data_IF_523228239904
#
_entry.id   IF_523228239904
#
_cell.length_a   1.000
_cell.length_b   1.000
_cell.length_c   1.000
_cell.angle_alpha   90.00
_cell.angle_beta   90.00
_cell.angle_gamma   90.00
#
_symmetry.space_group_name_H-M   'P 1'
#
loop_
_entity.id
_entity.type
_entity.pdbx_description
1 polymer ?
#
# COMPACT_ATOMS: atom_id res chain seq x y z
N UNK A 1 -12.74 12.67 -29.13
CA UNK A 1 -13.45 11.72 -28.28
C UNK A 1 -13.89 13.08 -27.68
N UNK A 2 -14.80 12.84 -27.10
CA UNK A 2 -15.26 13.80 -25.84
C UNK A 2 -15.06 12.92 -24.44
N UNK A 3 -14.34 12.51 -24.46
CA UNK A 3 -13.90 11.83 -22.95
C UNK A 3 -13.07 12.78 -21.87
N UNK A 4 -13.10 13.03 -20.77
CA UNK A 4 -12.78 13.47 -19.78
C UNK A 4 -11.91 12.45 -19.04
N UNK A 5 -11.20 11.43 -19.12
CA UNK A 5 -10.29 10.62 -19.28
C UNK A 5 -10.79 9.10 -19.57
N UNK A 6 -8.96 8.59 -19.80
CA UNK A 6 -8.70 7.57 -19.73
C UNK A 6 -8.30 6.12 -18.82
N UNK A 7 -8.23 5.42 -18.53
CA UNK A 7 -8.30 4.15 -17.63
C UNK A 7 -6.94 3.37 -19.44
N UNK A 8 -6.01 3.02 -18.72
CA UNK A 8 -4.90 2.20 -19.23
C UNK A 8 -3.69 1.76 -18.49
N UNK A 9 -3.37 0.07 -18.98
CA UNK A 9 -2.73 -0.79 -18.23
C UNK A 9 -0.89 0.28 -17.47
N UNK A 10 -0.84 -0.08 -16.71
CA UNK A 10 0.34 0.69 -16.81
C UNK A 10 1.71 0.08 -17.12
N UNK A 11 1.90 -1.20 -17.47
CA UNK A 11 2.72 -1.83 -18.25
C UNK A 11 2.95 -1.57 -19.93
N UNK A 12 1.87 -1.23 -20.42
CA UNK A 12 1.40 -0.39 -21.55
C UNK A 12 2.22 1.22 -21.76
N UNK A 13 1.99 1.82 -20.85
CA UNK A 13 2.46 3.23 -20.33
C UNK A 13 4.27 2.53 -20.02
N UNK A 14 4.33 1.92 -19.56
CA UNK A 14 6.07 1.76 -19.38
C UNK A 14 6.28 1.77 -20.37
N UNK A 15 6.58 0.20 -21.28
CA UNK A 15 6.65 0.42 -22.72
C UNK A 15 6.54 1.51 -23.51
N UNK A 16 5.89 2.34 -23.76
CA UNK A 16 5.65 2.90 -24.61
C UNK A 16 6.78 4.59 -23.74
N UNK A 17 6.90 4.36 -22.59
CA UNK A 17 7.99 5.64 -22.01
C UNK A 17 9.40 4.91 -21.99
N UNK A 18 9.51 3.35 -22.14
CA UNK A 18 10.80 3.09 -22.45
C UNK A 18 11.64 3.35 -23.16
N UNK A 19 13.12 3.74 -23.03
CA UNK A 19 13.87 4.28 -24.61
C UNK A 19 13.75 2.75 -25.46
N UNK A 20 13.34 2.83 -26.79
CA UNK A 20 13.63 1.87 -27.75
C UNK A 20 14.50 2.80 -28.33
N UNK A 21 16.04 2.26 -28.46
CA UNK A 21 17.01 3.12 -29.61
C UNK A 21 16.61 3.71 -30.56
N UNK A 22 15.66 3.74 -31.12
CA UNK A 22 15.05 4.07 -32.85
C UNK A 22 14.06 5.06 -32.51
N UNK A 23 13.38 5.62 -31.78
CA UNK A 23 12.32 6.58 -31.87
C UNK A 23 12.37 7.59 -31.18
N UNK A 24 13.05 8.46 -31.00
CA UNK A 24 13.69 9.20 -29.86
C UNK A 24 12.71 10.86 -29.87
N UNK A 25 12.35 10.96 -31.42
CA UNK A 25 10.94 12.13 -31.44
C UNK A 25 10.22 11.69 -31.30
N UNK A 26 9.25 10.48 -31.31
CA UNK A 26 8.18 10.03 -31.33
C UNK A 26 7.97 10.02 -29.52
N UNK A 27 9.08 9.73 -29.00
CA UNK A 27 9.00 9.34 -27.77
C UNK A 27 9.15 10.58 -26.70
N UNK A 28 9.22 11.59 -27.35
CA UNK A 28 9.28 13.27 -26.39
C UNK A 28 8.12 14.00 -26.93
N UNK A 29 7.64 13.52 -27.96
CA UNK A 29 6.54 14.39 -29.31
C UNK A 29 5.06 13.36 -27.79
N UNK A 30 5.33 11.81 -27.29
CA UNK A 30 4.38 11.64 -26.44
C UNK A 30 4.33 11.86 -25.29
N UNK A 31 5.83 12.32 -24.61
CA UNK A 31 6.14 12.24 -23.29
C UNK A 31 5.25 14.31 -22.70
N UNK A 32 5.86 14.66 -23.84
CA UNK A 32 4.99 16.34 -24.59
C UNK A 32 3.32 16.26 -24.25
N UNK A 33 3.17 15.20 -25.02
CA UNK A 33 1.18 15.08 -25.08
C UNK A 33 1.22 15.15 -23.88
N UNK A 34 1.78 13.84 -22.54
CA UNK A 34 1.21 13.46 -21.78
C UNK A 34 1.32 14.64 -20.44
N UNK A 35 2.25 15.35 -20.90
CA UNK A 35 2.37 16.59 -19.25
C UNK A 35 1.12 17.58 -19.22
N UNK A 36 0.21 17.35 -21.31
CA UNK A 36 -1.23 18.28 -20.56
C UNK A 36 -2.16 17.39 -19.97
N UNK A 37 -1.66 16.20 -19.31
CA UNK A 37 -2.47 15.47 -18.63
C UNK A 37 -2.46 15.41 -17.05
N UNK A 38 -3.85 15.55 -16.12
CA UNK A 38 -3.60 15.13 -14.70
C UNK A 38 -3.65 13.39 -14.89
N UNK A 39 -2.86 12.47 -13.78
CA UNK A 39 -2.63 11.39 -13.97
C UNK A 39 -2.45 10.87 -13.06
N UNK A 40 -2.97 9.30 -12.32
CA UNK A 40 -3.06 9.13 -11.34
C UNK A 40 -2.83 7.35 -11.59
N UNK A 41 -2.49 6.74 -10.77
CA UNK A 41 -1.30 5.43 -10.35
C UNK A 41 -2.85 4.43 -9.54
N UNK A 42 -3.79 3.56 -9.86
CA UNK A 42 -4.97 3.32 -8.98
C UNK A 42 -4.66 1.94 -8.56
N UNK A 43 -4.38 1.67 -7.31
CA UNK A 43 -3.79 0.11 -6.83
C UNK A 43 -4.78 -0.51 -6.83
N UNK A 44 -4.02 -2.01 -6.87
CA UNK A 44 -4.72 -3.08 -7.17
C UNK A 44 -5.59 -3.36 -6.08
N UNK A 45 -5.77 -2.53 -4.74
CA UNK A 45 -6.89 -3.17 -3.88
C UNK A 45 -8.08 -1.59 -4.26
N UNK A 46 -8.19 -0.90 -5.12
CA UNK A 46 -9.13 -0.28 -5.54
C UNK A 46 -9.44 -0.96 -6.96
N UNK A 47 -8.96 -1.52 -8.00
CA UNK A 47 -9.07 -1.80 -8.88
C UNK A 47 -7.93 -2.87 -9.44
N UNK A 48 -8.42 -4.16 -9.37
CA UNK A 48 -7.58 -4.97 -9.38
C UNK A 48 -7.71 -5.27 -10.69
N UNK A 49 -6.93 -6.12 -11.46
CA UNK A 49 -6.96 -6.48 -12.72
C UNK A 49 -7.63 -7.96 -13.46
N UNK A 50 -7.34 -7.96 -14.25
CA UNK A 50 -8.48 -8.98 -14.66
C UNK A 50 -7.32 -10.36 -14.47
N UNK A 51 -7.90 -11.53 -14.33
CA UNK A 51 -7.08 -12.55 -13.65
C UNK A 51 -5.68 -13.19 -15.22
N UNK A 52 -5.04 -13.12 -14.57
CA UNK A 52 -3.62 -13.44 -14.92
C UNK A 52 -3.56 -12.04 -16.42
N UNK A 53 -3.57 -11.17 -16.29
CA UNK A 53 -3.43 -9.84 -17.21
C UNK A 53 -1.49 -8.92 -16.61
N UNK A 54 -1.39 -9.14 -17.92
CA UNK A 54 0.18 -8.51 -18.15
C UNK A 54 0.98 -9.83 -17.55
N UNK A 55 0.60 -11.25 -17.79
CA UNK A 55 1.61 -12.06 -17.77
C UNK A 55 1.87 -12.59 -19.31
N UNK A 56 2.59 -13.56 -19.72
CA UNK A 56 2.68 -13.88 -21.04
C UNK A 56 2.76 -15.23 -20.73
N UNK A 57 1.97 -15.94 -21.94
CA UNK A 57 2.08 -17.17 -21.68
C UNK A 57 2.48 -18.15 -23.41
N UNK A 58 3.45 -18.98 -23.02
CA UNK A 58 3.89 -19.70 -24.34
C UNK A 58 3.36 -21.19 -24.59
N UNK A 59 2.43 -21.12 -25.59
CA UNK A 59 1.75 -22.39 -25.92
C UNK A 59 2.85 -23.32 -26.70
N UNK A 60 2.91 -24.87 -26.51
CA UNK A 60 3.53 -25.10 -27.79
C UNK A 60 2.58 -26.68 -27.74
N UNK A 61 2.87 -27.43 -28.98
CA UNK A 61 2.48 -28.40 -29.27
C UNK A 61 2.68 -29.83 -28.00
N UNK A 62 2.32 -30.34 -27.87
CA UNK A 62 1.83 -31.72 -26.68
C UNK A 62 2.83 -32.71 -27.68
N UNK A 63 3.96 -32.80 -25.89
CA UNK A 63 4.87 -33.77 -26.41
C UNK A 63 6.71 -33.33 -26.98
N UNK A 64 6.47 -31.98 -27.27
CA UNK A 64 7.98 -30.94 -27.69
C UNK A 64 8.72 -30.72 -26.93
N UNK A 65 9.52 -32.16 -26.29
CA UNK A 65 10.15 -32.10 -25.19
C UNK A 65 11.58 -30.90 -25.65
N UNK A 66 11.94 -30.92 -26.68
CA UNK A 66 13.15 -29.33 -26.40
C UNK A 66 12.51 -28.44 -26.70
N UNK A 67 11.50 -27.92 -27.11
CA UNK A 67 10.68 -26.60 -27.07
C UNK A 67 10.87 -26.47 -25.18
N UNK A 68 9.89 -27.28 -24.60
CA UNK A 68 9.59 -27.11 -23.34
C UNK A 68 10.86 -27.09 -22.47
N UNK A 69 12.09 -27.86 -22.71
CA UNK A 69 13.28 -27.89 -21.87
C UNK A 69 13.76 -25.81 -22.13
N UNK A 70 13.19 -25.21 -22.97
CA UNK A 70 14.12 -23.95 -23.43
C UNK A 70 13.46 -22.94 -23.03
N UNK A 71 11.74 -23.00 -22.55
CA UNK A 71 10.98 -22.61 -22.42
C UNK A 71 11.05 -22.86 -20.18
N UNK A 72 11.37 -23.70 -19.85
CA UNK A 72 11.53 -23.86 -18.67
C UNK A 72 12.53 -22.95 -17.76
N UNK A 73 13.73 -22.66 -18.93
CA UNK A 73 14.94 -21.65 -18.73
C UNK A 73 14.10 -20.05 -17.98
N UNK A 74 12.80 -20.00 -19.07
CA UNK A 74 12.33 -18.47 -18.73
C UNK A 74 11.17 -18.66 -18.44
N UNK A 75 10.63 -19.54 -17.52
CA UNK A 75 9.53 -19.52 -16.84
C UNK A 75 9.64 -18.74 -15.51
N UNK A 76 8.80 -17.99 -15.05
CA UNK A 76 8.92 -17.80 -13.87
C UNK A 76 7.55 -18.20 -13.31
N UNK A 77 8.09 -19.18 -12.76
CA UNK A 77 7.32 -19.96 -11.73
C UNK A 77 6.43 -19.35 -10.65
N UNK A 78 6.80 -18.67 -10.10
CA UNK A 78 6.06 -17.76 -8.94
C UNK A 78 4.90 -17.25 -9.77
N UNK A 79 4.95 -16.45 -10.77
CA UNK A 79 4.27 -15.90 -12.10
C UNK A 79 2.91 -16.92 -12.32
N UNK A 80 2.95 -18.02 -12.56
CA UNK A 80 2.54 -18.62 -12.99
C UNK A 80 1.72 -19.55 -12.00
N UNK A 81 2.27 -19.97 -10.92
CA UNK A 81 1.70 -20.21 -9.73
C UNK A 81 0.19 -18.95 -9.55
N UNK A 82 0.68 -17.87 -9.14
CA UNK A 82 0.02 -16.38 -8.86
C UNK A 82 -1.11 -16.31 -10.13
N UNK A 83 -0.93 -16.78 -11.55
CA UNK A 83 -2.16 -16.57 -12.50
C UNK A 83 -2.92 -17.70 -12.80
N UNK A 84 -2.41 -19.57 -12.05
CA UNK A 84 -3.51 -19.99 -12.09
C UNK A 84 -3.94 -20.07 -10.62
N UNK A 85 -3.64 -19.28 -9.34
CA UNK A 85 -4.73 -19.08 -8.63
C UNK A 85 -5.54 -17.78 -8.70
N UNK A 86 -5.14 -16.60 -9.41
CA UNK A 86 -6.22 -15.71 -9.77
C UNK A 86 -7.40 -16.72 -10.68
N UNK A 87 -6.80 -16.89 -11.83
CA UNK A 87 -8.06 -18.14 -12.70
C UNK A 87 -8.51 -18.93 -11.47
N UNK A 88 -8.42 -19.78 -10.29
CA UNK A 88 -9.19 -20.94 -9.74
C UNK A 88 -9.89 -19.66 -8.73
N UNK A 89 -9.66 -18.27 -8.42
CA UNK A 89 -10.77 -17.82 -7.86
C UNK A 89 -11.77 -17.18 -8.82
N UNK A 90 -10.98 -16.68 -10.09
CA UNK A 90 -12.42 -16.00 -10.53
C UNK A 90 -13.36 -17.35 -11.61
N UNK A 91 -12.75 -18.34 -11.12
CA UNK A 91 -14.12 -19.72 -12.04
C UNK A 91 -14.52 -19.81 -10.78
N UNK A 92 -14.62 -19.81 -9.39
CA UNK A 92 -15.99 -19.19 -8.74
C UNK A 92 -16.90 -18.53 -8.72
N UNK A 93 -17.08 -17.81 -9.22
CA UNK A 93 -17.45 -16.89 -9.67
C UNK A 93 -18.17 -16.75 -11.17
N UNK A 94 -18.06 -18.09 -11.92
CA UNK A 94 -18.39 -18.91 -13.08
C UNK A 94 -17.50 -18.63 -14.03
N UNK A 95 -16.16 -18.16 -14.10
CA UNK A 95 -15.20 -17.78 -14.88
C UNK A 95 -15.27 -17.30 -15.88
N UNK A 96 -14.35 -17.29 -16.97
CA UNK A 96 -14.47 -16.31 -18.33
C UNK A 96 -14.32 -14.78 -18.27
N UNK A 97 -13.87 -14.28 -19.17
CA UNK A 97 -13.71 -12.99 -19.97
C UNK A 97 -14.51 -11.38 -19.83
N UNK A 98 -15.84 -12.13 -19.80
CA UNK A 98 -16.73 -11.61 -19.38
C UNK A 98 -17.74 -11.23 -18.33
N UNK A 99 -16.72 -11.78 -17.43
CA UNK A 99 -16.95 -11.24 -15.76
C UNK A 99 -16.52 -9.95 -15.03
N UNK A 100 -17.23 -8.72 -14.63
CA UNK A 100 -17.16 -7.87 -14.06
C UNK A 100 -15.95 -7.88 -12.63
N UNK A 101 -15.11 -8.75 -12.78
CA UNK A 101 -14.81 -9.20 -11.52
C UNK A 101 -12.71 -9.14 -11.81
N UNK A 102 -12.28 -8.42 -11.21
CA UNK A 102 -10.87 -7.98 -11.35
C UNK A 102 -10.42 -9.04 -9.75
N UNK A 103 -9.27 -9.82 -10.11
CA UNK A 103 -8.32 -10.75 -9.08
C UNK A 103 -7.07 -10.36 -9.38
N UNK A 104 -6.51 -9.71 -8.00
CA UNK A 104 -4.81 -9.76 -8.51
C UNK A 104 -4.15 -10.09 -6.97
N UNK A 105 -3.20 -10.65 -7.24
CA UNK A 105 -2.58 -11.10 -6.39
C UNK A 105 -1.36 -10.70 -6.60
N UNK A 106 -0.72 -9.92 -4.49
CA UNK A 106 0.39 -8.97 -5.22
C UNK A 106 1.83 -10.18 -3.79
N UNK A 107 2.98 -9.86 -4.51
CA UNK A 107 3.59 -10.65 -3.77
C UNK A 107 4.41 -9.95 -2.57
N UNK A 108 4.03 -9.96 -1.15
CA UNK A 108 4.85 -9.16 -0.04
C UNK A 108 6.36 -10.13 0.20
N UNK A 109 6.95 -9.57 0.90
CA UNK A 109 8.11 -10.30 1.53
C UNK A 109 7.82 -11.64 2.84
N UNK A 110 6.57 -11.28 3.38
CA UNK A 110 5.48 -11.81 4.14
C UNK A 110 4.77 -13.17 3.92
N UNK A 111 4.12 -12.83 2.50
CA UNK A 111 2.90 -13.34 2.50
C UNK A 111 2.14 -12.97 0.51
N UNK A 112 1.50 -13.35 0.54
CA UNK A 112 0.25 -13.02 -0.75
C UNK A 112 -0.41 -11.84 -0.12
N UNK A 113 -1.11 -10.64 -0.75
CA UNK A 113 -1.91 -10.29 -0.93
C UNK A 113 -2.63 -10.60 -1.66
N UNK A 114 -4.08 -11.17 -1.83
CA UNK A 114 -5.05 -11.04 -2.75
C UNK A 114 -5.86 -9.91 -2.70
N UNK A 115 -6.76 -9.26 -3.53
CA UNK A 115 -7.58 -9.04 -3.95
C UNK A 115 -8.64 -9.04 -5.25
N UNK A 116 -10.31 -9.17 -4.67
CA UNK A 116 -11.34 -9.51 -5.37
C UNK A 116 -12.43 -8.14 -5.16
N UNK A 117 -12.38 -8.16 -6.91
CA UNK A 117 -13.54 -6.76 -6.51
C UNK A 117 -14.34 -6.86 -7.80
N UNK A 118 -15.65 -6.31 -7.49
CA UNK A 118 -16.62 -6.52 -8.61
C UNK A 118 -18.16 -7.15 -8.81
N UNK A 119 -18.65 -7.03 -9.87
CA UNK A 119 -20.08 -7.29 -9.25
C UNK A 119 -20.07 -9.05 -9.85
N UNK A 120 -20.71 -9.94 -8.91
CA UNK A 120 -21.30 -11.51 -9.52
C UNK A 120 -22.31 -11.26 -10.66
N UNK A 121 -22.57 -12.15 -11.28
CA UNK A 121 -23.72 -12.23 -12.69
C UNK A 121 -24.75 -11.77 -11.81
N UNK A 122 -25.16 -12.23 -10.67
CA UNK A 122 -26.57 -12.04 -9.68
C UNK A 122 -26.55 -10.33 -9.01
N UNK A 123 -25.30 -9.49 -10.04
CA UNK A 123 -24.76 -8.36 -9.17
C UNK A 123 -24.37 -8.05 -7.75
N UNK A 124 -24.17 -8.86 -6.92
CA UNK A 124 -23.85 -8.96 -5.89
C UNK A 124 -22.48 -7.85 -6.16
N UNK A 125 -21.98 -7.42 -4.68
CA UNK A 125 -20.72 -6.49 -4.90
C UNK A 125 -19.61 -7.32 -3.93
N UNK A 126 -18.84 -7.62 -4.83
CA UNK A 126 -17.50 -8.25 -4.31
C UNK A 126 -16.65 -7.42 -4.09
N UNK A 127 -16.04 -7.06 -2.81
CA UNK A 127 -14.87 -6.09 -2.19
C UNK A 127 -14.53 -7.05 -1.19
N UNK A 128 -13.30 -7.76 -1.31
CA UNK A 128 -12.72 -8.29 -0.64
C UNK A 128 -10.78 -8.43 -0.94
N UNK A 129 -10.25 -8.28 0.05
CA UNK A 129 -8.49 -8.05 0.50
C UNK A 129 -8.20 -8.54 1.71
N UNK A 130 -7.41 -9.91 1.32
CA UNK A 130 -7.16 -10.43 2.61
C UNK A 130 -5.54 -10.75 1.96
N UNK A 131 -5.03 -11.22 3.54
CA UNK A 131 -3.50 -11.32 3.48
C UNK A 131 -3.25 -12.91 3.66
N UNK A 132 -2.29 -13.38 3.39
CA UNK A 132 -1.82 -14.83 3.54
C UNK A 132 -0.29 -15.02 3.46
N UNK A 133 -0.02 -14.76 5.05
CA UNK A 133 1.30 -14.79 5.04
C UNK A 133 2.06 -16.58 5.13
N UNK A 134 3.63 -16.60 4.28
CA UNK A 134 4.06 -17.47 4.16
C UNK A 134 4.23 -18.32 5.18
N UNK A 135 3.90 -18.19 6.34
CA UNK A 135 4.28 -18.83 7.38
C UNK A 135 3.56 -18.76 8.34
N UNK A 136 2.38 -19.34 8.35
CA UNK A 136 1.17 -19.93 9.11
C UNK A 136 0.92 -19.50 10.77
N UNK A 137 2.33 -19.59 11.48
CA UNK A 137 2.77 -19.03 12.72
C UNK A 137 2.73 -17.19 13.02
N UNK A 138 2.87 -17.07 11.97
CA UNK A 138 2.65 -15.42 11.88
C UNK A 138 1.55 -14.94 11.86
N UNK A 139 0.56 -15.60 11.67
CA UNK A 139 -0.71 -15.13 11.80
C UNK A 139 -2.15 -15.25 13.00
N UNK A 140 -1.13 -16.30 13.56
CA UNK A 140 -2.05 -17.53 14.59
C UNK A 140 -0.99 -16.64 16.11
N UNK A 141 -2.56 -16.55 17.04
CA UNK A 141 -2.19 -15.96 18.56
C UNK A 141 -1.45 -17.13 19.49
N UNK A 142 -0.57 -17.17 20.06
CA UNK A 142 0.10 -17.89 20.90
C UNK A 142 -0.68 -18.44 21.98
N UNK A 143 -1.35 -17.29 22.65
CA UNK A 143 -2.21 -16.87 24.35
C UNK A 143 -3.19 -16.62 24.01
N UNK A 144 -3.53 -17.19 24.69
CA UNK A 144 -5.70 -17.13 24.34
C UNK A 144 -5.73 -15.52 24.59
N UNK A 145 -6.89 -14.87 24.15
CA UNK A 145 -7.27 -13.47 24.27
C UNK A 145 -8.19 -13.15 25.28
N UNK A 146 -7.24 -12.66 25.96
CA UNK A 146 -7.99 -12.43 27.38
C UNK A 146 -9.25 -10.83 27.16
N UNK A 147 -7.98 -9.72 26.38
CA UNK A 147 -8.40 -8.76 26.39
C UNK A 147 -7.10 -8.33 25.66
N UNK A 148 -7.67 -6.99 24.00
CA UNK A 148 -7.50 -6.21 23.38
C UNK A 148 -7.29 -4.83 23.31
N UNK A 149 -6.12 -4.33 22.61
CA UNK A 149 -6.09 -2.83 22.24
C UNK A 149 -5.21 -2.75 21.21
N UNK A 150 -6.22 -1.78 20.15
CA UNK A 150 -7.72 -0.91 20.70
C UNK A 150 -9.00 -1.66 20.44
N UNK A 151 -9.72 -1.19 21.01
CA UNK A 151 -11.27 -1.58 21.21
C UNK A 151 -11.70 -1.45 19.83
N UNK A 152 -11.29 -0.21 19.00
CA UNK A 152 -11.81 0.78 18.07
C UNK A 152 -10.40 1.43 17.84
N UNK A 153 -10.67 1.98 15.97
CA UNK A 153 -9.76 2.90 15.40
C UNK A 153 -10.18 4.54 16.46
N UNK A 154 -10.79 4.69 17.38
CA UNK A 154 -10.76 6.20 18.23
C UNK A 154 -10.00 5.88 19.25
N UNK A 155 -9.45 5.14 19.70
CA UNK A 155 -8.61 4.17 21.04
C UNK A 155 -6.80 4.74 20.66
N UNK A 156 -6.68 4.76 19.39
CA UNK A 156 -5.54 5.06 19.05
C UNK A 156 -5.25 6.21 19.17
N UNK A 157 -5.48 6.83 20.55
CA UNK A 157 -5.25 8.54 21.19
C UNK A 157 -3.61 8.80 22.02
N UNK A 158 -2.84 7.92 21.43
CA UNK A 158 -1.32 8.03 22.30
C UNK A 158 -0.75 9.58 22.54
N UNK A 159 -1.49 10.42 21.20
CA UNK A 159 -0.33 11.37 20.44
C UNK A 159 -1.73 12.46 20.48
N UNK A 160 -1.55 14.08 20.79
CA UNK A 160 -2.24 15.26 20.05
C UNK A 160 -1.07 15.00 18.83
N UNK A 161 -1.25 16.16 17.43
CA UNK A 161 -0.25 16.88 16.89
C UNK A 161 -0.28 18.20 17.02
N UNK A 162 0.84 18.95 16.97
CA UNK A 162 1.21 19.96 16.92
C UNK A 162 1.83 20.52 15.33
N UNK A 163 1.14 21.59 15.15
CA UNK A 163 1.40 21.83 13.72
C UNK A 163 2.86 22.49 13.71
N UNK A 164 3.57 22.33 12.27
CA UNK A 164 4.73 23.41 12.66
C UNK A 164 4.97 24.12 11.32
N UNK A 165 4.50 25.07 11.17
CA UNK A 165 4.15 26.45 10.25
C UNK A 165 4.94 26.45 9.37
N UNK A 166 6.52 26.37 9.39
CA UNK A 166 7.38 26.70 8.89
C UNK A 166 7.76 25.43 8.04
N UNK A 167 7.33 24.35 8.25
CA UNK A 167 7.24 22.61 7.52
C UNK A 167 6.12 22.90 6.23
N UNK A 168 4.95 23.55 6.93
CA UNK A 168 3.59 23.97 6.00
C UNK A 168 4.44 24.64 4.98
N UNK A 169 4.77 26.04 5.25
CA UNK A 169 5.20 26.96 4.08
C UNK A 169 6.44 26.49 3.05
N UNK A 170 7.53 25.18 3.86
CA UNK A 170 8.31 24.89 2.91
C UNK A 170 7.38 23.81 1.88
N UNK A 171 7.02 23.28 2.23
CA UNK A 171 5.99 22.29 1.67
C UNK A 171 5.15 22.79 0.29
N UNK A 172 4.68 23.88 0.79
CA UNK A 172 4.06 24.80 0.00
C UNK A 172 4.64 25.43 -1.37
N UNK A 173 6.23 26.17 -0.61
CA UNK A 173 6.37 26.58 -2.19
C UNK A 173 7.39 25.54 -2.76
N UNK A 174 7.21 24.25 -2.35
CA UNK A 174 7.92 23.26 -2.97
C UNK A 174 7.19 22.96 -4.50
N UNK A 175 8.01 22.62 -6.00
CA UNK A 175 7.50 22.46 -7.40
C UNK A 175 8.35 21.70 -8.04
N UNK A 176 7.30 20.92 -9.07
CA UNK A 176 8.62 19.86 -9.89
C UNK A 176 8.92 18.64 -9.04
N UNK A 177 8.33 18.31 -7.73
CA UNK A 177 8.93 17.71 -6.90
C UNK A 177 8.07 16.10 -6.74
N UNK A 178 8.52 15.34 -5.57
CA UNK A 178 7.28 14.54 -5.22
C UNK A 178 7.50 14.66 -3.93
N UNK A 179 6.30 14.57 -3.30
CA UNK A 179 5.46 14.55 -2.06
C UNK A 179 5.01 13.43 -1.25
N UNK A 180 6.14 12.82 -0.99
CA UNK A 180 5.00 11.28 -0.37
C UNK A 180 4.57 11.78 1.25
N UNK A 181 3.29 11.72 1.51
CA UNK A 181 2.62 11.86 2.56
C UNK A 181 2.00 11.12 3.33
N UNK A 182 2.50 11.11 4.31
CA UNK A 182 2.68 10.26 5.71
C UNK A 182 1.00 10.06 6.19
N UNK A 183 0.57 11.05 6.18
CA UNK A 183 -0.61 11.76 6.60
C UNK A 183 -1.60 12.59 6.43
N UNK A 184 -2.45 12.43 5.58
CA UNK A 184 -4.07 14.12 5.07
C UNK A 184 -3.76 14.31 6.47
N UNK A 185 -3.43 14.82 7.51
CA UNK A 185 -3.75 15.67 8.58
C UNK A 185 -3.05 16.79 8.18
N UNK A 186 -1.69 16.21 8.32
CA UNK A 186 -0.51 17.21 8.03
C UNK A 186 -0.86 18.68 7.00
N UNK A 187 -1.85 18.23 6.39
CA UNK A 187 -2.06 19.14 5.31
C UNK A 187 -3.43 20.09 5.64
N UNK A 188 -3.91 19.87 6.70
CA UNK A 188 -5.45 20.60 6.80
C UNK A 188 -5.43 21.74 6.45
N UNK A 189 -4.68 22.59 6.39
CA UNK A 189 -5.00 24.36 6.36
C UNK A 189 -3.96 24.56 4.72
N UNK A 190 -3.39 23.43 4.47
CA UNK A 190 -2.94 23.50 2.65
C UNK A 190 -3.70 24.39 1.67
N UNK A 191 -3.66 25.71 1.24
CA UNK A 191 -4.47 26.12 0.28
C UNK A 191 -4.12 26.05 -0.58
N UNK A 192 -3.03 25.58 -1.19
CA UNK A 192 -2.44 25.00 -3.38
C UNK A 192 -1.18 24.13 -2.64
N UNK A 193 -1.02 22.91 -3.23
CA UNK A 193 -0.09 22.09 -3.41
C UNK A 193 0.24 22.65 -5.14
N UNK A 194 1.00 22.61 -5.69
CA UNK A 194 1.60 23.46 -7.06
C UNK A 194 1.33 21.70 -7.76
N UNK A 195 0.46 21.98 -8.85
CA UNK A 195 0.37 20.85 -9.69
C UNK A 195 1.47 20.17 -10.45
N UNK A 196 2.56 20.89 -10.40
CA UNK A 196 3.47 20.02 -11.26
C UNK A 196 3.89 19.09 -10.15
N UNK A 197 3.54 19.01 -8.41
CA UNK A 197 4.13 18.14 -7.88
C UNK A 197 3.62 16.50 -7.72
N UNK A 198 4.21 15.98 -7.68
CA UNK A 198 3.55 14.57 -7.89
C UNK A 198 3.36 13.86 -6.48
N UNK A 199 2.20 13.76 -6.19
CA UNK A 199 1.54 13.83 -5.07
C UNK A 199 1.31 12.26 -4.67
N UNK A 200 1.94 11.59 -3.82
CA UNK A 200 2.00 10.15 -3.29
C UNK A 200 1.79 10.02 -1.88
N UNK A 201 0.76 8.75 -1.40
CA UNK A 201 0.23 8.63 0.21
C UNK A 201 0.86 7.31 0.49
N UNK A 202 0.91 7.74 1.70
CA UNK A 202 1.09 5.83 2.53
C UNK A 202 0.13 4.87 2.45
N UNK A 203 -1.26 5.34 2.09
CA UNK A 203 -2.42 4.15 1.92
C UNK A 203 -3.27 5.10 1.26
N UNK A 204 -4.82 4.24 0.70
CA UNK A 204 -5.59 4.81 0.02
C UNK A 204 -6.68 5.91 0.94
N UNK A 205 -6.67 5.64 2.43
CA UNK A 205 -7.55 6.57 3.64
C UNK A 205 -6.94 7.58 3.17
N UNK A 206 -5.74 8.06 3.17
CA UNK A 206 -5.13 9.48 3.09
C UNK A 206 -5.04 9.81 1.63
N UNK A 207 -5.50 9.18 0.24
CA UNK A 207 -5.89 9.80 -0.84
C UNK A 207 -6.73 10.14 -0.55
N UNK A 208 -8.10 9.36 -0.46
CA UNK A 208 -9.23 10.12 -0.21
C UNK A 208 -9.77 11.28 0.35
N UNK A 209 -8.94 11.75 1.50
CA UNK A 209 -8.54 12.37 2.49
C UNK A 209 -8.45 13.43 1.79
N UNK A 210 -7.33 13.58 1.33
CA UNK A 210 -6.19 14.77 0.36
C UNK A 210 -7.86 15.39 -1.01
N UNK A 211 -8.06 14.18 -1.83
CA UNK A 211 -9.08 14.56 -2.69
C UNK A 211 -10.18 15.10 -2.48
N UNK A 212 -10.89 14.83 -1.22
CA UNK A 212 -11.55 15.56 -0.52
C UNK A 212 -11.52 16.78 -0.34
N UNK A 213 -10.27 17.54 -0.24
CA UNK A 213 -9.78 18.82 -0.02
C UNK A 213 -9.95 19.50 -1.00
N UNK A 214 -9.62 18.62 -2.63
CA UNK A 214 -9.02 19.32 -3.72
C UNK A 214 -8.11 19.17 -4.34
N UNK A 215 -7.15 18.26 -3.46
CA UNK A 215 -5.75 18.11 -3.85
C UNK A 215 -6.13 16.44 -4.95
N UNK A 216 -4.85 17.01 -6.56
CA UNK A 216 -4.46 15.90 -6.67
C UNK A 216 -3.69 14.74 -6.58
N UNK A 217 -4.08 13.02 -6.39
CA UNK A 217 -3.46 12.84 -5.93
C UNK A 217 -2.84 11.65 -7.00
N UNK A 218 -1.25 11.44 -7.13
CA UNK A 218 -1.31 10.38 -8.14
C UNK A 218 -1.26 9.09 -8.07
N UNK A 219 -1.11 8.49 -6.45
CA UNK A 219 -1.29 7.28 -6.32
C UNK A 219 -1.11 7.08 -4.92
N UNK A 220 -0.29 5.90 -4.66
CA UNK A 220 -0.46 5.55 -3.04
C UNK A 220 0.50 4.07 -2.79
N UNK A 221 1.26 4.08 -1.84
CA UNK A 221 1.96 2.87 -1.33
C UNK A 221 1.20 1.62 -0.80
N UNK A 222 -0.58 2.33 -0.77
CA UNK A 222 -1.59 1.15 -0.59
C UNK A 222 -1.05 0.36 1.11
N UNK A 223 -0.62 1.32 1.92
CA UNK A 223 -0.22 0.41 3.03
C UNK A 223 1.09 -0.51 3.02
N UNK A 224 1.62 -0.86 2.15
CA UNK A 224 2.85 -1.74 2.21
C UNK A 224 3.87 -1.24 2.15
N UNK A 225 4.47 -0.10 2.35
CA UNK A 225 5.80 0.83 2.99
C UNK A 225 5.97 1.65 1.48
N UNK A 226 7.05 2.44 1.73
CA UNK A 226 7.64 3.68 1.65
C UNK A 226 8.15 3.11 -0.30
N UNK A 227 8.89 1.85 -0.10
CA UNK A 227 9.44 1.71 -1.57
C UNK A 227 8.69 0.63 -2.30
N UNK A 228 7.40 0.50 -1.99
CA UNK A 228 6.14 -0.31 -2.98
C UNK A 228 5.78 0.92 -3.90
N UNK A 229 5.79 -0.40 -4.97
CA UNK A 229 5.09 0.79 -5.79
C UNK A 229 5.04 2.09 -6.70
N UNK A 230 6.48 2.96 -6.20
CA UNK A 230 6.31 4.32 -7.70
C UNK A 230 6.53 3.76 -9.21
N UNK A 231 5.92 4.11 -9.59
CA UNK A 231 5.94 3.67 -11.28
C UNK A 231 7.37 4.79 -12.06
N UNK A 232 8.32 3.77 -12.04
CA UNK A 232 9.75 4.46 -11.78
C UNK A 232 9.78 4.94 -13.65
N UNK A 233 9.04 4.86 -14.16
CA UNK A 233 8.95 5.39 -15.99
C UNK A 233 8.21 6.54 -16.08
N UNK A 234 7.29 6.64 -15.04
CA UNK A 234 6.72 8.12 -15.28
C UNK A 234 8.00 9.35 -14.43
N UNK A 235 8.45 8.64 -13.26
CA UNK A 235 8.75 9.29 -12.31
C UNK A 235 10.86 9.27 -12.09
N UNK A 236 11.04 9.26 -13.14
CA UNK A 236 12.46 9.04 -13.40
C UNK A 236 13.55 10.16 -12.96
N UNK A 237 12.92 11.43 -12.80
CA UNK A 237 14.08 12.55 -12.45
C UNK A 237 13.26 13.24 -11.17
N UNK A 238 12.50 12.42 -10.07
CA UNK A 238 11.70 13.38 -9.45
C UNK A 238 12.06 13.31 -8.01
N UNK A 239 12.81 14.36 -7.32
CA UNK A 239 12.87 14.52 -5.82
C UNK A 239 11.83 14.41 -5.50
N UNK A 240 12.33 13.25 -4.37
CA UNK A 240 11.23 13.15 -3.10
C UNK A 240 11.31 13.52 -2.10
N UNK A 241 10.65 14.08 -1.49
CA UNK A 241 10.70 14.83 0.00
C UNK A 241 9.62 13.70 0.85
N UNK A 242 9.99 13.77 1.89
CA UNK A 242 8.89 13.13 2.66
C UNK A 242 8.49 13.78 4.18
N UNK A 243 6.98 14.47 3.56
CA UNK A 243 5.67 15.02 4.43
C UNK A 243 5.62 14.65 5.66
N UNK A 244 5.95 14.51 6.95
CA UNK A 244 5.64 13.84 7.95
C UNK A 244 6.08 14.63 8.94
N UNK A 245 6.11 13.92 10.33
CA UNK A 245 6.12 14.87 11.54
C UNK A 245 8.00 14.71 11.88
N UNK A 246 8.19 15.69 13.06
CA UNK A 246 9.57 16.06 13.06
C UNK A 246 10.57 15.06 13.31
N UNK A 247 10.22 13.45 13.66
CA UNK A 247 11.11 12.21 14.35
C UNK A 247 11.02 11.60 12.95
N UNK A 248 10.38 11.72 12.18
CA UNK A 248 10.31 11.13 11.08
C UNK A 248 11.52 10.35 10.38
N UNK A 249 11.97 9.48 9.65
CA UNK A 249 13.07 9.16 9.28
C UNK A 249 12.99 8.73 7.66
N UNK A 250 13.19 8.57 6.72
CA UNK A 250 13.14 8.12 5.43
C UNK A 250 14.65 7.76 4.98
N UNK A 251 15.27 6.85 4.17
CA UNK A 251 16.55 6.35 3.44
C UNK A 251 16.52 7.32 2.30
N UNK A 252 15.69 7.60 1.67
CA UNK A 252 16.07 8.27 0.24
C UNK A 252 15.35 9.68 0.21
N UNK A 253 14.50 9.88 1.31
CA UNK A 253 13.65 11.15 1.21
C UNK A 253 13.89 12.11 1.66
N UNK A 254 14.40 13.72 1.70
CA UNK A 254 14.16 14.95 2.33
C UNK A 254 13.38 15.07 3.01
N UNK A 255 12.78 14.99 4.92
CA UNK A 255 11.79 15.20 5.81
C UNK A 255 11.58 16.71 5.55
N UNK A 256 10.37 17.03 4.97
CA UNK A 256 9.43 18.01 5.54
C UNK A 256 8.56 18.00 6.72
N UNK A 257 9.14 18.58 8.12
CA UNK A 257 8.10 18.37 9.18
C UNK A 257 7.55 19.31 9.30
N UNK A 258 5.89 18.93 8.55
CA UNK A 258 4.72 19.56 8.94
C UNK A 258 4.06 19.69 10.38
N UNK A 259 4.19 19.06 11.58
CA UNK A 259 3.82 18.62 12.70
C UNK A 259 5.11 17.85 13.88
N UNK A 260 4.60 18.11 15.40
CA UNK A 260 5.41 17.28 15.55
C UNK A 260 4.57 16.57 16.17
N UNK A 261 4.67 14.76 17.24
CA UNK A 261 3.76 14.44 18.61
C UNK A 261 4.03 14.86 19.45
N UNK A 262 2.76 15.12 19.97
CA UNK A 262 2.31 15.41 21.17
C UNK A 262 1.99 14.26 22.20
N UNK A 263 2.66 13.79 23.29
CA UNK A 263 1.91 12.46 23.87
C UNK A 263 0.85 13.12 24.73
N UNK A 264 -0.15 12.28 24.84
CA UNK A 264 -1.63 13.16 25.75
C UNK A 264 -0.93 12.79 27.35
N UNK A 265 -1.43 13.77 28.45
CA UNK A 265 -1.04 13.76 29.22
C UNK A 265 -1.63 12.72 29.57
N UNK A 266 -3.02 12.16 29.59
CA UNK A 266 -3.90 10.77 30.27
C UNK A 266 -4.19 10.02 29.02
N UNK A 267 -4.04 8.78 29.52
CA UNK A 267 -4.02 7.40 28.72
C UNK A 267 -5.10 6.57 29.07
N UNK A 268 -5.56 5.15 28.52
CA UNK A 268 -6.30 4.65 29.80
C UNK A 268 -5.01 3.61 30.06
N UNK A 269 -4.92 2.70 31.48
CA UNK A 269 -3.98 1.48 31.67
C UNK A 269 -3.86 0.97 30.92
N UNK A 270 -3.25 0.04 30.11
CA UNK A 270 -2.17 -0.29 28.75
C UNK A 270 -1.88 -2.12 29.58
N UNK A 271 -1.62 -1.55 30.67
CA UNK A 271 -1.36 -3.16 31.49
C UNK A 271 -1.80 -4.13 31.71
N UNK A 272 -3.41 -4.24 31.63
CA UNK A 272 -4.41 -4.74 31.42
C UNK A 272 -4.91 -5.73 29.99
N UNK A 273 -4.29 -5.22 29.06
CA UNK A 273 -4.40 -6.30 27.72
C UNK A 273 -3.34 -6.82 27.40
N UNK A 274 -3.46 -8.09 26.75
CA UNK A 274 -2.69 -9.48 26.75
C UNK A 274 -2.23 -9.32 24.84
N UNK A 275 -3.49 -8.49 24.29
CA UNK A 275 -2.86 -8.63 22.78
C UNK A 275 -2.90 -7.02 21.88
N UNK A 276 -2.18 -6.91 21.27
CA UNK A 276 -2.02 -5.29 20.95
C UNK A 276 -2.15 -5.31 19.36
N UNK A 277 -2.51 -3.92 18.66
CA UNK A 277 -2.36 -3.89 17.30
C UNK A 277 -1.76 -2.40 16.77
N UNK A 278 -0.71 -2.07 16.55
CA UNK A 278 0.00 -0.88 16.47
C UNK A 278 0.00 -0.05 15.17
N UNK A 279 -0.09 0.84 15.22
CA UNK A 279 -0.85 1.56 13.78
C UNK A 279 0.84 2.50 13.57
N UNK A 280 1.57 2.46 14.59
CA UNK A 280 2.75 3.44 14.46
C UNK A 280 4.13 2.96 15.42
N UNK A 281 5.10 2.66 15.14
CA UNK A 281 6.49 2.42 15.97
C UNK A 281 6.24 3.95 16.98
N UNK A 282 6.24 4.94 17.23
CA UNK A 282 5.72 5.93 17.68
C UNK A 282 5.13 5.71 18.86
N UNK A 283 4.04 4.88 18.51
CA UNK A 283 2.78 4.61 19.55
C UNK A 283 3.26 3.23 20.69
N UNK A 284 3.84 2.54 19.98
CA UNK A 284 4.46 1.46 20.47
C UNK A 284 5.38 1.88 21.51
N UNK A 285 6.36 2.76 21.64
CA UNK A 285 7.42 3.30 21.85
C UNK A 285 7.08 3.99 23.42
N UNK A 286 6.11 4.79 23.27
CA UNK A 286 5.55 5.61 23.96
C UNK A 286 4.48 4.74 25.17
N UNK A 287 3.75 4.04 24.45
CA UNK A 287 3.23 2.76 25.78
C UNK A 287 4.50 2.04 26.16
N UNK A 288 5.14 1.97 25.10
CA UNK A 288 6.12 1.05 26.17
C UNK A 288 6.81 1.25 27.51
N UNK A 289 7.20 2.60 27.34
CA UNK A 289 8.22 3.92 28.34
C UNK A 289 6.58 4.06 29.61
N UNK A 290 5.54 4.01 28.95
CA UNK A 290 4.72 4.13 30.12
C UNK A 290 3.99 2.92 31.30
N UNK A 291 3.87 1.90 30.11
CA UNK A 291 3.73 0.65 30.71
C UNK A 291 4.95 -0.42 30.31
N UNK A 292 5.64 -0.90 30.85
CA UNK A 292 6.86 -1.51 30.76
C UNK A 292 6.13 -3.02 30.58
N UNK A 293 5.27 -3.63 31.46
CA UNK A 293 4.57 -4.61 31.45
C UNK A 293 3.90 -5.11 30.07
N UNK A 294 3.67 -4.64 29.19
CA UNK A 294 3.06 -4.40 27.74
C UNK A 294 4.12 -5.43 26.75
N UNK A 295 5.53 -4.97 27.37
CA UNK A 295 6.29 -5.86 26.84
C UNK A 295 6.45 -7.45 26.34
N UNK A 296 5.66 -8.02 27.60
CA UNK A 296 5.67 -9.61 27.81
C UNK A 296 4.11 -9.50 26.53
N UNK A 297 2.94 -9.11 25.96
CA UNK A 297 1.97 -9.49 25.47
C UNK A 297 1.85 -9.49 23.51
N UNK A 298 1.01 -10.04 23.31
CA UNK A 298 1.29 -10.42 21.93
C UNK A 298 1.11 -9.21 20.99
N UNK A 299 2.34 -8.50 20.33
CA UNK A 299 1.74 -7.60 19.30
C UNK A 299 2.08 -7.64 17.51
N UNK A 300 0.98 -6.91 16.99
CA UNK A 300 0.61 -6.78 15.79
C UNK A 300 1.07 -5.48 15.11
N UNK A 301 1.20 -5.55 14.02
CA UNK A 301 0.94 -4.20 13.06
C UNK A 301 0.41 -4.37 11.70
N UNK A 302 0.26 -3.68 10.51
CA UNK A 302 0.40 -3.86 9.39
C UNK A 302 1.48 -3.81 8.39
N UNK A 303 1.56 -4.04 7.46
CA UNK A 303 2.63 -5.14 6.22
C UNK A 303 4.22 -4.22 6.31
N UNK A 304 3.81 -2.72 6.44
CA UNK A 304 4.59 -1.58 5.82
C UNK A 304 5.93 -0.91 7.26
N UNK A 305 6.51 -0.31 7.12
CA UNK A 305 7.41 0.68 8.26
C UNK A 305 7.12 -0.07 9.87
N UNK A 306 6.15 -0.06 10.31
CA UNK A 306 5.84 -0.37 11.62
C UNK A 306 6.05 -1.67 11.78
N UNK A 307 5.71 -2.48 10.68
CA UNK A 307 6.36 -4.22 10.85
C UNK A 307 7.87 -4.25 10.93
N UNK A 308 8.54 -3.80 9.83
CA UNK A 308 9.71 -3.76 10.01
C UNK A 308 10.95 -3.07 10.91
N UNK A 309 10.17 -1.84 12.00
CA UNK A 309 10.73 -0.97 13.24
C UNK A 309 10.51 -2.37 13.93
N UNK A 310 8.99 -2.89 14.56
CA UNK A 310 8.60 -3.28 15.35
C UNK A 310 9.68 -4.57 15.57
N UNK A 311 9.78 -5.18 13.83
CA UNK A 311 10.63 -6.69 14.12
C UNK A 311 12.16 -6.74 14.03
N UNK A 312 12.76 -5.80 13.91
CA UNK A 312 14.01 -5.59 14.46
C UNK A 312 14.31 -5.24 15.81
N UNK A 313 13.20 -4.61 16.95
CA UNK A 313 13.54 -4.80 18.27
C UNK A 313 12.98 -6.27 18.93
N UNK A 314 12.10 -6.70 18.25
CA UNK A 314 11.52 -8.38 18.48
C UNK A 314 11.14 -9.14 17.49
N UNK A 315 12.42 -9.58 16.85
CA UNK A 315 12.21 -10.60 15.68
C UNK A 315 11.61 -12.17 16.32
N UNK A 316 10.38 -11.74 15.04
CA UNK A 316 9.70 -13.34 14.70
C UNK A 316 8.78 -13.76 16.01
N UNK A 317 8.34 -12.45 16.80
CA UNK A 317 7.69 -11.97 17.95
C UNK A 317 6.43 -11.07 17.23
N UNK A 318 6.38 -10.19 16.03
CA UNK A 318 5.42 -9.87 15.51
C UNK A 318 4.39 -10.35 14.46
N UNK A 319 3.40 -10.10 14.89
CA UNK A 319 2.38 -10.63 13.68
C UNK A 319 1.40 -9.52 12.52
N UNK A 320 2.29 -9.90 11.61
CA UNK A 320 1.65 -8.77 10.34
C UNK A 320 -0.10 -9.22 10.15
N UNK A 321 -0.70 -8.28 10.17
CA UNK A 321 -1.67 -8.04 9.36
C UNK A 321 -2.22 -7.20 8.18
N UNK A 322 -2.86 -7.46 7.13
CA UNK A 322 -3.16 -6.62 6.34
C UNK A 322 -3.62 -5.30 7.09
N UNK A 323 -4.46 -5.17 7.70
CA UNK A 323 -4.78 -3.90 8.61
C UNK A 323 -5.23 -4.27 9.94
N UNK A 324 -6.01 -2.99 10.79
CA UNK A 324 -6.81 -3.27 11.87
C UNK A 324 -7.83 -4.19 11.62
N UNK A 325 -8.64 -4.30 10.76
CA UNK A 325 -9.92 -4.96 10.37
C UNK A 325 -9.55 -6.12 10.21
N UNK A 326 -8.65 -6.60 9.72
CA UNK A 326 -8.04 -7.70 9.07
C UNK A 326 -7.69 -8.26 10.75
N UNK A 327 -7.13 -7.57 11.76
CA UNK A 327 -6.76 -8.04 13.16
C UNK A 327 -7.89 -8.53 13.50
N UNK A 328 -8.81 -7.32 13.46
CA UNK A 328 -10.01 -7.59 15.07
C UNK A 328 -11.17 -8.37 14.44
N UNK A 329 -10.86 -8.72 13.35
CA UNK A 329 -11.48 -10.36 12.41
C UNK A 329 -10.70 -11.49 13.06
N UNK A 330 -9.87 -11.60 13.30
CA UNK A 330 -9.02 -12.29 13.62
C UNK A 330 -8.81 -12.99 15.39
N UNK A 331 -8.96 -11.86 15.74
CA UNK A 331 -9.07 -11.30 17.34
C UNK A 331 -10.85 -11.98 17.77
N UNK A 332 -11.48 -11.73 17.51
CA UNK A 332 -12.86 -12.24 17.12
C UNK A 332 -12.85 -13.19 16.69
N UNK A 333 -12.58 -13.92 15.72
CA UNK A 333 -12.55 -15.36 15.55
C UNK A 333 -11.75 -16.05 16.52
N UNK A 334 -11.32 -15.93 17.22
CA UNK A 334 -9.95 -16.47 18.11
C UNK A 334 -10.44 -16.58 19.66
N UNK A 335 -11.50 -15.47 20.06
CA UNK A 335 -12.09 -15.86 21.17
C UNK A 335 -13.34 -17.02 21.53
#
# INVERSE_FOLDING_TARGET
>A
SNADGLVIAKAALDRLLSPIKEITSELDSFKKNLNGFLWMVIPCSQNPCAPGQGALAVEIKSGNKQVLELLNEINDLDVFKDVEEERKKLKKYGGGCHQKIGVSIENHPLGKITTEKGLTPENELIDKRFFSPFKKELSRFKNPIEDFYPKSKKDFKLFSRSKIDEGIKEMEAIKNSGLYISRASSIEKVRAIDLSNVIWTSGIENWFKLARKGIWVNGTSDSLGEEQSKPSSLLEEVNWFLVSHVDSESKDKKLIATYKLVPEKEIEDLSKYSHFYWMSISSFKEALKRFPSIENAEHSCGLGKTFDELNKLYPNKIKPFLNYEDWLEKVNEAK
#
